data_IF_253315537472
#
_entry.id   IF_253315537472
#
_cell.length_a   1.000
_cell.length_b   1.000
_cell.length_c   1.000
_cell.angle_alpha   90.00
_cell.angle_beta   90.00
_cell.angle_gamma   90.00
#
_symmetry.space_group_name_H-M   'P 1'
#
loop_
_entity.id
_entity.type
_entity.pdbx_description
1 polymer ?
#
# COMPACT_ATOMS: atom_id res chain seq x y z
N UNK A 1 26.07 10.96 -1.78
CA UNK A 1 26.39 11.13 -0.61
C UNK A 1 25.72 11.74 0.66
N UNK A 2 24.82 11.06 0.97
CA UNK A 2 23.69 11.39 2.50
C UNK A 2 25.14 11.43 3.17
N UNK A 3 25.24 12.25 4.55
CA UNK A 3 26.03 12.24 5.18
C UNK A 3 25.41 11.43 6.60
N UNK A 4 26.28 10.72 7.09
CA UNK A 4 26.03 9.72 8.22
C UNK A 4 25.49 11.00 8.93
N UNK A 5 23.74 11.24 9.29
CA UNK A 5 22.93 11.81 9.95
C UNK A 5 22.31 11.24 10.78
N UNK A 6 21.88 12.01 12.29
CA UNK A 6 20.60 11.03 12.95
C UNK A 6 19.55 12.14 12.57
N UNK A 7 18.69 11.26 12.58
CA UNK A 7 16.91 11.63 12.64
C UNK A 7 16.30 11.22 13.25
N UNK A 8 15.86 12.32 14.05
CA UNK A 8 14.72 11.68 15.03
C UNK A 8 15.92 11.26 16.59
N UNK A 9 17.06 11.10 16.05
CA UNK A 9 18.11 10.68 17.41
C UNK A 9 18.42 8.92 16.55
N UNK A 10 18.08 8.82 15.43
CA UNK A 10 18.99 7.61 14.90
C UNK A 10 19.94 7.72 13.55
N UNK A 11 20.77 6.78 13.79
CA UNK A 11 21.78 6.78 12.80
C UNK A 11 21.20 6.35 11.54
N UNK A 12 21.50 7.19 10.81
CA UNK A 12 21.24 7.07 9.31
C UNK A 12 22.02 6.62 8.40
N UNK A 13 22.55 5.15 7.92
CA UNK A 13 23.24 5.11 7.03
C UNK A 13 23.35 4.89 5.42
N UNK A 14 24.23 4.94 4.59
CA UNK A 14 23.98 4.46 3.05
C UNK A 14 23.29 2.97 3.22
N UNK A 15 22.83 2.59 2.08
CA UNK A 15 22.10 0.91 1.84
C UNK A 15 23.45 0.51 2.21
N UNK A 16 24.57 0.67 1.09
CA UNK A 16 25.97 -0.20 0.86
C UNK A 16 26.31 -0.51 2.26
N UNK A 17 26.56 0.61 3.31
CA UNK A 17 26.98 0.22 4.95
C UNK A 17 25.94 -0.61 5.28
N UNK A 18 24.70 0.13 5.63
CA UNK A 18 23.84 -1.14 5.96
C UNK A 18 24.30 -2.58 6.06
N UNK A 19 24.20 -2.86 4.14
CA UNK A 19 24.32 -4.40 3.46
C UNK A 19 26.23 -4.73 4.64
N UNK A 20 27.12 -4.20 4.32
CA UNK A 20 27.93 -4.63 5.09
C UNK A 20 28.15 -5.09 6.29
N UNK A 21 27.21 -4.83 7.38
CA UNK A 21 27.38 -4.94 8.96
C UNK A 21 27.22 -6.00 8.86
N UNK A 22 27.69 -7.01 9.47
CA UNK A 22 27.60 -8.25 9.92
C UNK A 22 27.22 -9.01 11.37
N UNK A 23 25.95 -9.15 10.35
CA UNK A 23 24.51 -9.46 11.73
C UNK A 23 23.98 -10.78 11.32
N UNK A 24 23.54 -11.43 12.22
CA UNK A 24 22.66 -12.68 11.88
C UNK A 24 21.45 -12.93 11.41
N UNK A 25 21.25 -11.72 11.67
CA UNK A 25 19.31 -11.09 11.13
C UNK A 25 19.79 -9.27 10.39
N UNK A 26 18.84 -9.74 9.51
CA UNK A 26 18.56 -8.15 8.65
C UNK A 26 18.05 -8.07 8.35
N UNK A 27 16.38 -6.78 9.11
CA UNK A 27 15.00 -6.57 8.78
C UNK A 27 15.31 -5.39 7.88
N UNK A 28 14.58 -5.70 6.91
CA UNK A 28 13.75 -4.32 6.18
C UNK A 28 12.51 -3.73 5.85
N UNK A 29 12.09 -2.70 5.47
CA UNK A 29 11.03 -2.27 5.09
C UNK A 29 11.78 -1.01 3.96
N UNK A 30 10.45 -0.92 3.38
CA UNK A 30 10.48 0.33 2.04
C UNK A 30 9.71 1.01 1.88
N UNK A 31 9.35 2.15 2.64
CA UNK A 31 8.70 3.54 2.86
C UNK A 31 8.50 4.36 1.26
N UNK A 32 8.45 4.07 -0.02
CA UNK A 32 8.74 4.47 -1.32
C UNK A 32 7.32 3.99 -1.47
N UNK A 33 6.58 5.15 -2.26
CA UNK A 33 5.32 5.32 -2.54
C UNK A 33 5.06 4.84 -3.75
N UNK A 34 6.34 4.64 -4.58
CA UNK A 34 6.14 4.33 -6.08
C UNK A 34 6.73 2.91 -6.23
N UNK A 35 5.92 2.19 -6.92
CA UNK A 35 5.61 0.62 -6.86
C UNK A 35 7.26 0.04 -7.63
N UNK A 36 7.50 1.01 -8.36
CA UNK A 36 8.35 0.73 -9.10
C UNK A 36 9.74 0.32 -8.40
N UNK A 37 9.80 1.85 -7.67
CA UNK A 37 11.48 1.57 -7.39
C UNK A 37 11.25 1.04 -5.76
N UNK A 38 9.75 0.96 -5.18
CA UNK A 38 9.73 0.01 -3.99
C UNK A 38 10.42 -1.33 -4.57
N UNK A 39 9.76 -2.19 -5.55
CA UNK A 39 9.66 -3.34 -6.05
C UNK A 39 11.50 -3.55 -6.27
N UNK A 40 12.10 -2.63 -6.61
CA UNK A 40 13.46 -2.63 -6.89
C UNK A 40 14.09 -2.79 -5.97
N UNK A 41 13.88 -1.71 -5.15
CA UNK A 41 14.77 -1.77 -3.82
C UNK A 41 14.36 -3.33 -2.67
N UNK A 42 13.19 -3.59 -2.91
CA UNK A 42 12.88 -5.29 -1.98
C UNK A 42 13.66 -6.01 -2.82
N UNK A 43 13.55 -6.18 -4.07
CA UNK A 43 14.19 -7.46 -4.82
C UNK A 43 15.62 -7.30 -4.39
N UNK A 44 16.34 -6.08 -4.21
CA UNK A 44 17.80 -6.10 -4.03
C UNK A 44 17.97 -6.57 -2.60
N UNK A 45 17.24 -6.14 -1.43
CA UNK A 45 16.99 -6.64 0.06
C UNK A 45 16.63 -7.81 -0.20
N UNK A 46 15.97 -8.44 -0.46
CA UNK A 46 15.77 -10.15 -0.55
C UNK A 46 17.03 -11.00 -1.29
N UNK A 47 17.76 -10.52 -2.10
CA UNK A 47 18.85 -11.19 -2.82
C UNK A 47 20.12 -11.02 -2.03
N UNK A 48 20.14 -9.54 -1.36
CA UNK A 48 21.60 -9.60 -0.18
C UNK A 48 20.74 -10.46 1.79
N UNK A 49 19.69 -11.36 1.59
CA UNK A 49 19.15 -12.41 2.19
C UNK A 49 18.89 -11.76 3.84
N UNK A 50 17.74 -10.44 3.23
CA UNK A 50 17.27 -9.79 4.72
C UNK A 50 16.14 -9.95 4.27
N UNK A 51 15.26 -10.11 5.37
CA UNK A 51 14.13 -10.35 5.69
C UNK A 51 13.00 -8.85 5.68
N UNK A 52 11.82 -8.96 5.10
CA UNK A 52 10.78 -7.88 5.28
C UNK A 52 10.44 -8.18 6.72
N UNK A 53 10.00 -7.25 6.96
CA UNK A 53 9.46 -6.68 7.74
C UNK A 53 8.07 -5.77 7.98
N UNK A 54 6.63 -5.99 8.38
CA UNK A 54 5.98 -4.94 8.49
C UNK A 54 5.81 -4.35 9.35
N UNK A 55 5.52 -2.91 8.94
CA UNK A 55 5.56 -1.62 10.60
C UNK A 55 3.69 -1.36 10.65
N UNK A 56 3.39 -1.88 11.38
CA UNK A 56 2.02 -1.46 11.92
C UNK A 56 2.01 -0.44 12.89
N UNK A 57 1.21 0.77 13.14
CA UNK A 57 1.09 1.58 13.77
C UNK A 57 0.05 1.18 15.15
N UNK A 58 0.56 1.17 16.66
CA UNK A 58 -0.30 0.75 17.41
C UNK A 58 -1.42 2.09 17.37
N UNK A 59 -1.50 2.50 16.83
CA UNK A 59 -3.61 3.24 16.67
C UNK A 59 -3.80 2.45 15.27
N UNK A 60 -3.61 2.06 14.75
CA UNK A 60 -4.52 1.05 13.21
C UNK A 60 -5.32 0.14 14.42
N UNK A 61 -6.15 0.04 14.02
CA UNK A 61 -7.30 -0.47 13.94
C UNK A 61 -7.43 -2.10 13.10
N UNK A 62 -7.24 -2.98 13.95
CA UNK A 62 -7.22 -3.94 12.88
C UNK A 62 -8.31 -5.16 13.84
N UNK A 63 -9.78 -5.25 12.83
CA UNK A 63 -10.74 -6.47 12.61
C UNK A 63 -9.94 -7.76 12.86
N UNK A 64 -10.96 -8.88 12.91
CA UNK A 64 -10.97 -10.18 12.95
C UNK A 64 -10.43 -10.97 11.35
N UNK A 65 -10.28 -12.16 11.19
CA UNK A 65 -9.73 -12.37 9.71
C UNK A 65 -9.33 -12.03 8.81
N UNK A 66 -8.05 -11.12 9.41
CA UNK A 66 -7.20 -10.39 8.43
C UNK A 66 -6.38 -11.24 7.74
N UNK A 67 -5.84 -11.33 6.50
CA UNK A 67 -4.40 -11.76 6.15
C UNK A 67 -3.50 -10.15 5.60
N UNK A 68 -2.61 -10.15 6.26
CA UNK A 68 -1.71 -9.42 5.68
C UNK A 68 -0.25 -9.70 5.15
N UNK A 69 -0.24 -9.78 4.52
CA UNK A 69 1.38 -9.93 3.55
C UNK A 69 2.36 -9.43 3.98
N UNK A 70 3.34 -9.68 3.74
CA UNK A 70 5.07 -8.91 3.95
C UNK A 70 5.64 -7.93 3.86
N UNK A 71 5.92 -7.14 4.40
CA UNK A 71 6.41 -5.75 4.12
C UNK A 71 5.49 -4.44 4.43
N UNK A 72 4.20 -4.98 4.61
CA UNK A 72 3.10 -3.96 5.01
C UNK A 72 3.30 -2.60 5.74
N UNK A 73 2.93 -1.43 5.64
CA UNK A 73 3.37 -0.37 6.07
C UNK A 73 1.65 0.25 6.43
N UNK A 74 1.21 0.02 7.87
CA UNK A 74 -0.10 0.64 8.10
C UNK A 74 0.55 2.00 9.25
N UNK A 75 -0.20 2.99 8.67
CA UNK A 75 -0.07 4.31 9.22
C UNK A 75 -1.20 4.62 10.04
N UNK A 76 -0.70 5.67 11.13
CA UNK A 76 -1.68 5.85 12.33
C UNK A 76 -2.95 5.85 11.74
N UNK A 77 -3.76 5.97 11.90
CA UNK A 77 -5.46 5.49 12.22
C UNK A 77 -6.04 4.82 11.11
N UNK A 78 -5.23 4.22 10.73
CA UNK A 78 -5.94 3.37 9.40
C UNK A 78 -7.28 2.43 10.43
N UNK A 79 -8.15 1.76 9.31
CA UNK A 79 -9.18 0.95 10.22
C UNK A 79 -9.24 -0.11 9.14
N UNK A 80 -9.03 -1.56 9.18
CA UNK A 80 -9.32 -2.67 8.30
C UNK A 80 -10.03 -3.72 9.05
N UNK A 81 -11.67 -3.71 8.27
CA UNK A 81 -12.46 -4.57 8.66
C UNK A 81 -12.45 -5.88 7.94
N UNK A 82 -13.33 -6.74 9.10
CA UNK A 82 -13.10 -8.33 8.97
C UNK A 82 -12.57 -8.88 7.55
N UNK A 83 -12.79 -10.00 7.32
CA UNK A 83 -11.91 -11.00 5.79
C UNK A 83 -11.18 -10.45 4.97
N UNK A 84 -10.57 -8.88 5.47
CA UNK A 84 -10.13 -8.17 4.50
C UNK A 84 -8.34 -8.87 4.40
N UNK A 85 -7.94 -9.17 2.90
CA UNK A 85 -7.17 -9.66 2.39
C UNK A 85 -6.15 -9.04 2.19
N UNK A 86 -4.47 -8.76 2.17
CA UNK A 86 -3.92 -7.74 1.57
C UNK A 86 -2.30 -8.66 0.83
N UNK A 87 -1.66 -8.43 0.04
CA UNK A 87 -0.90 -8.84 -0.36
C UNK A 87 0.46 -8.16 -0.16
N UNK A 88 1.69 -8.45 -0.31
CA UNK A 88 3.04 -7.82 -0.02
C UNK A 88 3.21 -6.63 0.21
N UNK A 89 4.04 -5.92 0.43
CA UNK A 89 4.19 -4.68 0.43
C UNK A 89 3.49 -3.58 0.41
N UNK A 90 2.00 -3.97 0.57
CA UNK A 90 0.64 -2.80 0.81
C UNK A 90 1.00 -1.73 1.80
N UNK A 91 1.19 -0.27 1.13
CA UNK A 91 1.22 0.84 1.75
C UNK A 91 -0.33 1.48 2.33
N UNK A 92 -1.01 1.16 3.62
CA UNK A 92 -2.01 2.43 3.71
C UNK A 92 -1.80 3.62 4.97
N UNK A 93 -2.14 4.53 4.05
CA UNK A 93 -1.55 5.61 4.74
C UNK A 93 -2.69 6.40 5.73
N UNK A 94 -2.22 7.49 6.69
CA UNK A 94 -3.15 7.80 7.60
C UNK A 94 -4.25 7.88 7.39
N UNK A 95 -5.62 7.48 8.06
CA UNK A 95 -7.06 8.17 7.90
C UNK A 95 -7.82 7.22 6.87
N UNK A 96 -6.61 5.97 6.64
CA UNK A 96 -7.54 5.28 5.29
C UNK A 96 -8.34 4.42 6.09
N UNK A 97 -9.19 3.81 5.43
CA UNK A 97 -9.70 2.47 5.54
C UNK A 97 -10.08 1.29 4.63
N UNK A 98 -9.97 0.44 4.93
CA UNK A 98 -10.70 -1.04 4.22
C UNK A 98 -11.68 -1.90 4.78
N UNK A 99 -13.06 -1.38 4.49
CA UNK A 99 -14.36 -2.24 4.84
C UNK A 99 -14.04 -3.85 4.05
N UNK A 100 -15.25 -4.48 4.80
CA UNK A 100 -15.06 -6.20 4.77
C UNK A 100 -14.92 -6.70 3.21
N UNK A 101 -14.46 -7.60 3.35
CA UNK A 101 -14.67 -8.92 2.36
C UNK A 101 -13.70 -8.29 0.50
N UNK A 102 -12.45 -7.37 1.21
CA UNK A 102 -12.05 -6.61 0.28
C UNK A 102 -10.43 -7.23 -0.22
N UNK A 103 -10.12 -7.84 -1.42
CA UNK A 103 -8.86 -8.01 -1.65
C UNK A 103 -8.07 -7.03 -2.41
N UNK A 104 -7.06 -6.84 -1.68
CA UNK A 104 -5.87 -6.31 -2.50
C UNK A 104 -4.42 -6.93 -2.81
N UNK A 105 -4.02 -6.39 -3.78
CA UNK A 105 -2.78 -7.18 -4.50
C UNK A 105 -1.61 -6.68 -3.97
N UNK A 106 -0.36 -7.21 -4.48
CA UNK A 106 0.85 -7.13 -4.17
C UNK A 106 1.18 -5.10 -4.48
N UNK A 107 1.71 -4.49 -4.07
CA UNK A 107 2.42 -3.46 -3.97
C UNK A 107 1.98 -2.46 -4.08
N UNK A 108 0.14 -2.37 -3.53
CA UNK A 108 -0.58 -1.29 -4.30
C UNK A 108 -0.19 0.01 -3.03
N UNK A 109 -0.70 0.76 -3.09
CA UNK A 109 -0.82 1.95 -2.60
C UNK A 109 -1.83 2.73 -2.14
N UNK A 110 -2.24 3.89 -0.87
CA UNK A 110 -3.14 3.85 -0.91
C UNK A 110 -2.78 4.89 0.00
N UNK A 111 -2.52 6.58 -0.51
CA UNK A 111 -2.34 7.72 -0.08
C UNK A 111 -3.02 8.33 1.43
N UNK A 112 -3.11 9.36 1.55
CA UNK A 112 -3.72 9.71 2.93
C UNK A 112 -5.98 9.64 2.92
N UNK A 113 -6.40 9.04 3.86
CA UNK A 113 -7.71 9.35 3.80
C UNK A 113 -8.48 8.66 2.14
N UNK A 114 -7.89 7.48 1.86
CA UNK A 114 -8.64 6.33 1.16
C UNK A 114 -9.97 6.29 1.95
N UNK A 115 -10.77 5.77 1.18
CA UNK A 115 -12.08 5.16 1.52
C UNK A 115 -12.62 4.20 0.98
N UNK A 116 -12.16 2.88 0.76
CA UNK A 116 -12.25 1.72 0.42
C UNK A 116 -13.72 0.99 1.16
N UNK A 117 -14.43 0.79 0.42
CA UNK A 117 -15.70 0.65 0.93
C UNK A 117 -15.75 -1.30 0.23
N UNK A 118 -16.63 -1.95 0.93
CA UNK A 118 -17.00 -3.30 0.76
C UNK A 118 -17.08 -4.24 -0.59
N UNK A 119 -16.69 -5.37 -0.29
CA UNK A 119 -16.41 -5.93 -1.19
C UNK A 119 -15.42 -5.14 -2.85
N UNK A 120 -14.20 -4.78 -2.65
CA UNK A 120 -13.58 -4.24 -3.45
C UNK A 120 -12.43 -5.17 -3.64
N UNK A 121 -12.19 -5.37 -5.35
CA UNK A 121 -11.18 -6.13 -5.56
C UNK A 121 -9.84 -4.99 -5.98
N UNK A 122 -8.69 -4.88 -5.70
CA UNK A 122 -8.02 -4.23 -6.11
C UNK A 122 -6.73 -4.80 -6.57
N UNK A 123 -6.33 -4.76 -7.90
CA UNK A 123 -5.09 -5.47 -8.08
C UNK A 123 -3.97 -5.00 -8.02
N UNK A 124 -2.32 -5.71 -8.50
CA UNK A 124 -1.41 -5.86 -8.30
C UNK A 124 -0.83 -3.96 -8.56
N UNK A 125 0.14 -3.29 -7.65
CA UNK A 125 0.43 -2.13 -8.04
C UNK A 125 -0.59 -1.06 -8.49
N UNK A 126 -1.52 -0.81 -7.93
CA UNK A 126 -2.86 0.20 -7.74
C UNK A 126 -2.27 1.23 -6.96
N UNK A 127 -2.48 2.37 -7.57
CA UNK A 127 -2.26 3.66 -6.49
C UNK A 127 -3.64 4.44 -6.57
N UNK A 128 -3.77 4.38 -5.55
CA UNK A 128 -5.16 4.77 -4.76
C UNK A 128 -4.99 6.41 -3.91
N UNK A 129 -5.18 7.56 -4.83
CA UNK A 129 -5.20 9.02 -4.71
C UNK A 129 -5.34 9.31 -3.36
N UNK A 130 -5.05 10.23 -2.35
CA UNK A 130 -5.80 11.10 -1.42
C UNK A 130 -6.99 11.35 -1.21
N UNK A 131 -7.65 10.92 -0.30
CA UNK A 131 -9.07 11.21 -0.16
C UNK A 131 -10.33 10.63 -1.50
N UNK A 132 -9.70 9.11 -2.23
CA UNK A 132 -10.35 9.22 -3.19
C UNK A 132 -11.34 7.93 -2.28
N UNK A 133 -12.76 7.97 -2.74
CA UNK A 133 -13.39 7.29 -2.28
C UNK A 133 -14.20 5.93 -3.45
N UNK A 134 -13.94 4.50 -2.91
CA UNK A 134 -14.02 3.78 -3.70
C UNK A 134 -15.93 2.67 -3.44
N UNK A 135 -16.43 2.97 -4.62
CA UNK A 135 -18.31 2.85 -4.01
C UNK A 135 -17.90 0.91 -3.41
N UNK A 136 -18.60 0.20 -2.60
CA UNK A 136 -18.90 -0.78 -2.68
C UNK A 136 -19.62 -1.69 -4.05
N UNK A 137 -18.57 -2.90 -4.00
CA UNK A 137 -19.30 -3.86 -5.00
C UNK A 137 -19.97 -4.64 -4.11
N UNK A 138 -20.64 -5.91 -4.70
CA UNK A 138 -21.45 -7.23 -3.82
C UNK A 138 -20.78 -8.47 -4.14
N UNK A 139 -20.78 -9.37 -2.86
CA UNK A 139 -20.16 -10.91 -2.88
C UNK A 139 -20.30 -11.26 -4.38
N UNK A 140 -21.23 -11.43 -5.22
CA UNK A 140 -21.22 -11.67 -6.37
C UNK A 140 -20.47 -11.01 -7.79
N UNK A 141 -20.12 -9.48 -6.85
CA UNK A 141 -19.77 -8.74 -8.75
C UNK A 141 -19.39 -7.71 -7.42
N UNK A 142 -17.78 -7.77 -6.99
CA UNK A 142 -17.06 -7.24 -6.71
C UNK A 142 -16.44 -5.74 -7.64
N UNK A 143 -16.46 -4.56 -7.02
CA UNK A 143 -15.82 -3.40 -8.01
C UNK A 143 -14.50 -3.70 -7.84
N UNK A 144 -13.92 -3.86 -9.49
CA UNK A 144 -12.58 -3.93 -9.27
C UNK A 144 -12.22 -2.43 -10.05
N UNK A 145 -10.46 -2.24 -9.28
CA UNK A 145 -9.26 -1.80 -9.72
C UNK A 145 -8.34 -2.67 -10.11
N UNK A 146 -8.25 -2.31 -11.64
CA UNK A 146 -7.23 -3.63 -12.64
C UNK A 146 -6.31 -3.15 -11.93
N UNK A 147 -5.24 -3.96 -12.31
CA UNK A 147 -3.22 -3.52 -12.22
C UNK A 147 -2.96 -2.91 -12.48
N UNK A 148 -2.14 -2.02 -11.61
CA UNK A 148 -1.24 -0.55 -11.85
C UNK A 148 -2.30 0.04 -12.14
N UNK A 149 -3.27 0.08 -11.92
CA UNK A 149 -4.07 1.43 -12.05
C UNK A 149 -4.07 2.75 -11.06
N UNK A 150 -4.32 3.88 -11.67
CA UNK A 150 -4.25 5.05 -10.95
C UNK A 150 -5.48 5.73 -10.59
N UNK A 151 -5.90 5.60 -9.58
CA UNK A 151 -7.15 7.00 -8.91
C UNK A 151 -6.56 7.73 -8.57
N UNK A 152 -7.48 9.25 -9.12
CA UNK A 152 -6.20 10.35 -8.82
C UNK A 152 -7.11 10.73 -7.39
N UNK A 153 -6.59 11.86 -6.91
CA UNK A 153 -7.34 12.29 -5.62
C UNK A 153 -8.27 13.15 -5.84
N UNK A 154 -9.07 12.76 -4.34
CA UNK A 154 -10.59 13.11 -4.56
C UNK A 154 -11.55 12.58 -5.27
N UNK A 155 -11.06 11.85 -6.34
CA UNK A 155 -12.03 10.75 -6.97
C UNK A 155 -12.96 9.80 -6.44
N UNK A 156 -14.23 9.99 -6.80
CA UNK A 156 -15.23 8.73 -6.60
C UNK A 156 -15.72 7.87 -7.79
N UNK A 157 -14.90 6.60 -7.10
CA UNK A 157 -14.84 5.24 -8.17
C UNK A 157 -16.13 5.01 -7.88
N UNK A 158 -16.91 4.94 -9.31
CA UNK A 158 -18.68 4.03 -9.15
C UNK A 158 -18.53 3.17 -9.88
N UNK A 159 -17.39 2.82 -10.56
CA UNK A 159 -17.29 1.52 -11.93
C UNK A 159 -15.98 1.10 -11.51
N UNK A 160 -15.75 -0.21 -12.33
CA UNK A 160 -14.40 -1.24 -12.56
C UNK A 160 -13.69 -0.11 -13.66
N UNK A 161 -12.15 -0.11 -12.78
CA UNK A 161 -11.01 1.01 -13.46
C UNK A 161 -10.44 -0.25 -14.88
N UNK A 162 -10.03 0.05 -15.48
CA UNK A 162 -9.20 -0.74 -16.52
C UNK A 162 -7.69 -1.14 -16.04
N UNK A 163 -7.19 -2.06 -16.19
CA UNK A 163 -5.35 -2.25 -15.83
C UNK A 163 -4.66 -0.95 -16.80
N UNK A 164 -4.01 -0.34 -15.58
CA UNK A 164 -3.27 0.81 -15.96
C UNK A 164 -3.76 2.03 -16.36
N UNK A 165 -5.23 1.90 -16.06
CA UNK A 165 -6.00 3.06 -16.66
C UNK A 165 -5.96 4.36 -15.55
N UNK A 166 -6.16 5.35 -15.88
CA UNK A 166 -5.51 6.46 -14.77
C UNK A 166 -7.03 7.58 -15.07
N UNK A 167 -7.99 7.13 -13.53
CA UNK A 167 -9.22 7.98 -13.12
C UNK A 167 -9.22 9.37 -12.31
N UNK A 168 -10.14 10.03 -12.90
CA UNK A 168 -10.11 10.97 -11.71
C UNK A 168 -11.58 11.74 -11.77
N UNK A 169 -11.94 12.81 -10.83
CA UNK A 169 -12.88 13.34 -10.67
C UNK A 169 -13.92 12.64 -9.89
N UNK A 170 -15.23 13.18 -9.68
CA UNK A 170 -16.29 13.35 -8.68
C UNK A 170 -17.97 12.85 -10.27
N UNK A 171 -18.48 11.42 -10.77
CA UNK A 171 -17.81 10.74 -10.54
C UNK A 171 -16.56 9.99 -11.56
N UNK A 172 -15.49 9.17 -11.13
CA UNK A 172 -14.39 8.96 -11.49
C UNK A 172 -14.49 8.62 -13.23
N UNK A 173 -13.77 9.50 -14.07
CA UNK A 173 -13.60 8.96 -15.57
C UNK A 173 -12.22 8.95 -15.99
N UNK A 174 -12.27 8.06 -17.14
CA UNK A 174 -10.51 8.12 -17.65
C UNK A 174 -9.87 9.38 -17.85
N UNK A 175 -8.92 9.70 -17.44
CA UNK A 175 -8.13 11.05 -17.20
C UNK A 175 -7.17 10.76 -19.15
N UNK A 176 -7.76 11.43 -20.01
CA UNK A 176 -7.07 11.61 -21.09
C UNK A 176 -6.42 12.77 -21.13
N UNK A 177 -5.23 12.67 -21.11
CA UNK A 177 -4.05 14.16 -21.80
C UNK A 177 -4.17 14.50 -22.90
#
# INVERSE_FOLDING_TARGET
NLPTKLIIGETVLLQVDFLSIKSMEKLFNVAIADYKVRKKVVEKFLQEGCEPISIISKTSILNERLIVGDGAILCNYTHLFPDVKMGDYFHCNIYSYIASDCIIGDYVTFAPKVCCNGNVHIHDYAYIGTGAIIKQGTHEKPLVIGKGAIVGMGAVVTKDVAPYEVVVGNPAKPFTK
#
